data_IF_828314823060
#
_entry.id   IF_828314823060
#
_cell.length_a   1.000
_cell.length_b   1.000
_cell.length_c   1.000
_cell.angle_alpha   90.00
_cell.angle_beta   90.00
_cell.angle_gamma   90.00
#
_symmetry.space_group_name_H-M   'P 1'
#
loop_
_entity.id
_entity.type
_entity.pdbx_description
1 polymer ?
#
# COMPACT_ATOMS: atom_id res chain seq x y z
N UNK A 1 5.89 -9.14 -48.53
CA UNK A 1 6.10 -8.27 -47.22
C UNK A 1 5.58 -8.59 -45.70
N UNK A 2 6.89 -8.81 -45.21
CA UNK A 2 7.18 -9.55 -43.83
C UNK A 2 6.63 -8.11 -42.89
N UNK A 3 5.69 -8.32 -42.14
CA UNK A 3 5.20 -7.21 -40.66
C UNK A 3 6.39 -7.80 -39.62
N UNK A 4 7.32 -6.78 -39.69
CA UNK A 4 8.21 -6.60 -38.34
C UNK A 4 7.34 -6.37 -36.97
N UNK A 5 7.05 -7.47 -36.44
CA UNK A 5 6.69 -7.98 -35.33
C UNK A 5 6.86 -6.59 -34.15
N UNK A 6 6.61 -5.66 -33.97
CA UNK A 6 7.32 -4.81 -32.73
C UNK A 6 7.13 -5.46 -31.75
N UNK A 7 8.45 -6.07 -31.22
CA UNK A 7 8.43 -6.74 -30.27
C UNK A 7 8.33 -5.45 -28.84
N UNK A 8 7.20 -5.39 -27.88
CA UNK A 8 7.31 -4.25 -26.79
C UNK A 8 7.94 -5.50 -25.84
N UNK A 9 9.11 -5.28 -25.88
CA UNK A 9 9.76 -4.76 -24.47
C UNK A 9 9.78 -4.59 -23.75
N UNK A 10 8.35 -4.85 -23.10
CA UNK A 10 7.64 -5.18 -21.50
C UNK A 10 9.13 -4.24 -20.76
N UNK A 11 9.28 -2.96 -20.15
CA UNK A 11 9.94 -2.68 -19.28
C UNK A 11 9.64 -3.79 -17.66
N UNK A 12 10.64 -4.64 -17.34
CA UNK A 12 10.31 -5.34 -16.45
C UNK A 12 11.15 -4.69 -14.94
N UNK A 13 10.16 -3.83 -14.62
CA UNK A 13 10.42 -3.70 -12.97
C UNK A 13 10.91 -4.76 -12.36
N UNK A 14 12.29 -4.64 -11.95
CA UNK A 14 12.73 -5.12 -10.78
C UNK A 14 11.90 -5.61 -9.37
N UNK A 15 12.21 -6.40 -8.83
CA UNK A 15 10.75 -6.74 -7.80
C UNK A 15 11.34 -5.81 -6.80
N UNK A 16 12.66 -5.41 -6.32
CA UNK A 16 12.88 -4.49 -5.25
C UNK A 16 12.34 -3.11 -5.46
N UNK A 17 12.29 -2.69 -6.55
CA UNK A 17 11.69 -1.47 -6.95
C UNK A 17 10.16 -1.76 -6.67
N UNK A 18 9.64 -2.58 -7.21
CA UNK A 18 8.01 -2.83 -6.68
C UNK A 18 7.42 -3.12 -5.22
N UNK A 19 8.72 -3.46 -4.74
CA UNK A 19 9.00 -3.75 -3.16
C UNK A 19 8.97 -2.11 -2.41
N UNK A 20 9.41 -1.47 -2.81
CA UNK A 20 9.63 -0.01 -2.24
C UNK A 20 8.75 0.64 -2.99
N UNK A 21 8.16 0.81 -3.86
CA UNK A 21 7.45 1.75 -3.88
C UNK A 21 5.78 1.27 -3.33
N UNK A 22 5.23 -0.42 -3.47
CA UNK A 22 4.60 -0.67 -2.88
C UNK A 22 4.15 -0.55 -1.56
N UNK A 23 5.59 -0.59 -0.68
CA UNK A 23 5.42 -0.50 0.81
C UNK A 23 5.51 0.96 1.01
N UNK A 24 6.13 1.76 0.49
CA UNK A 24 5.38 3.21 0.10
C UNK A 24 4.58 3.64 0.45
N UNK A 25 3.63 3.37 -1.14
CA UNK A 25 2.57 3.85 -0.66
C UNK A 25 1.34 3.25 -0.04
N UNK A 26 1.78 2.06 0.56
CA UNK A 26 0.89 1.51 1.69
C UNK A 26 1.11 2.13 2.75
N UNK A 27 2.62 2.88 3.62
CA UNK A 27 2.45 3.49 4.60
C UNK A 27 2.01 5.34 4.41
N UNK A 28 1.79 5.68 3.35
CA UNK A 28 1.19 7.22 3.10
C UNK A 28 -0.45 6.54 3.23
N UNK A 29 -0.68 5.94 2.40
CA UNK A 29 -1.89 5.13 2.47
C UNK A 29 -2.50 5.33 4.43
N UNK A 30 -1.70 4.51 5.02
CA UNK A 30 -2.43 4.63 6.88
C UNK A 30 -1.93 5.55 7.25
N UNK A 31 -1.15 6.22 6.88
CA UNK A 31 -1.18 7.64 7.69
C UNK A 31 -1.98 8.91 7.15
N UNK A 32 -2.11 8.46 5.64
CA UNK A 32 -3.15 9.41 5.22
C UNK A 32 -4.54 9.43 5.65
N UNK A 33 -5.35 7.50 5.95
CA UNK A 33 -6.48 6.93 6.19
C UNK A 33 -6.32 7.49 7.68
N UNK A 34 -5.62 7.33 8.34
CA UNK A 34 -5.29 7.24 9.79
C UNK A 34 -5.65 8.99 10.74
N UNK A 35 -5.05 9.89 10.03
CA UNK A 35 -4.98 11.27 9.67
C UNK A 35 -6.65 11.45 9.48
N UNK A 36 -6.90 11.57 8.06
CA UNK A 36 -8.31 11.58 8.48
C UNK A 36 -9.29 11.15 9.03
N UNK A 37 -9.43 9.85 9.61
CA UNK A 37 -9.88 9.55 10.53
C UNK A 37 -9.66 10.43 11.75
N UNK A 38 -8.85 10.91 12.58
CA UNK A 38 -8.15 12.05 13.15
C UNK A 38 -8.96 13.10 13.38
N UNK A 39 -8.94 13.71 11.72
CA UNK A 39 -9.46 14.94 11.31
C UNK A 39 -10.75 15.30 11.84
N UNK A 40 -11.29 14.07 11.09
CA UNK A 40 -13.25 13.89 11.23
C UNK A 40 -13.57 13.61 12.55
N UNK A 41 -13.09 13.68 13.81
CA UNK A 41 -13.61 13.15 15.13
C UNK A 41 -12.46 14.10 16.35
N UNK A 42 -12.57 15.27 16.68
CA UNK A 42 -12.19 16.23 17.54
C UNK A 42 -11.82 15.78 18.82
N UNK A 43 -12.25 14.95 19.55
CA UNK A 43 -12.23 14.27 20.47
C UNK A 43 -12.02 13.04 21.15
N UNK A 44 -11.01 12.20 20.20
CA UNK A 44 -10.32 10.91 20.22
C UNK A 44 -9.44 10.85 21.87
N UNK A 45 -9.91 9.69 22.64
CA UNK A 45 -8.79 9.55 23.58
C UNK A 45 -7.62 8.70 23.24
N UNK A 46 -6.68 8.96 23.39
CA UNK A 46 -5.32 8.31 23.29
C UNK A 46 -5.19 6.95 22.27
N UNK A 47 -6.10 5.55 23.29
CA UNK A 47 -6.71 4.83 22.58
C UNK A 47 -7.02 5.06 21.54
N UNK A 48 -8.32 5.50 21.11
CA UNK A 48 -8.34 5.92 19.85
C UNK A 48 -8.22 6.72 18.74
N UNK A 49 -7.23 7.30 18.96
CA UNK A 49 -6.29 7.64 18.13
C UNK A 49 -4.86 7.05 17.61
N UNK A 50 -4.80 6.44 18.65
CA UNK A 50 -3.69 5.25 18.55
C UNK A 50 -4.38 4.07 17.15
N UNK A 51 -5.88 3.57 17.37
CA UNK A 51 -6.58 3.02 17.02
C UNK A 51 -6.88 3.44 15.61
N UNK A 52 -7.08 4.88 15.28
CA UNK A 52 -6.92 5.25 13.87
C UNK A 52 -5.88 4.80 12.96
N UNK A 53 -5.00 4.84 13.69
CA UNK A 53 -3.86 4.93 12.67
C UNK A 53 -3.38 2.76 12.79
N UNK A 54 -3.72 1.92 13.65
CA UNK A 54 -3.57 0.81 13.88
C UNK A 54 -4.34 0.23 13.35
N UNK A 55 -5.71 0.22 12.99
CA UNK A 55 -6.38 -0.05 12.42
C UNK A 55 -6.39 -0.47 10.68
N UNK A 56 -6.13 0.59 10.32
CA UNK A 56 -5.63 0.71 8.19
C UNK A 56 -4.29 -0.21 7.86
N UNK A 57 -3.21 0.69 9.26
CA UNK A 57 -2.31 -0.50 9.35
C UNK A 57 -2.36 -2.38 9.19
N UNK A 58 -3.22 -2.63 9.91
CA UNK A 58 -3.50 -3.77 10.18
C UNK A 58 -4.17 -5.03 8.85
N UNK A 59 -4.97 -3.88 8.28
CA UNK A 59 -5.41 -4.27 6.96
C UNK A 59 -4.70 -4.40 6.36
N UNK A 60 -3.58 -3.02 5.84
CA UNK A 60 -2.73 -2.94 4.76
C UNK A 60 -1.42 -4.56 5.01
N UNK A 61 -0.67 -4.78 6.30
CA UNK A 61 -0.18 -6.26 6.78
C UNK A 61 -0.90 -6.86 6.66
N UNK A 62 -2.87 -7.66 6.77
CA UNK A 62 -3.18 -8.40 6.41
C UNK A 62 -3.27 -9.10 4.56
N UNK A 63 -3.45 -7.68 4.26
CA UNK A 63 -3.27 -7.91 2.32
C UNK A 63 -1.90 -8.07 2.14
N UNK A 64 -0.71 -7.46 2.48
CA UNK A 64 0.55 -8.09 2.38
C UNK A 64 0.42 -9.73 2.37
N UNK A 65 -0.07 -10.19 3.95
CA UNK A 65 -0.03 -11.41 4.03
C UNK A 65 -0.71 -12.54 3.34
N UNK A 66 -1.81 -12.34 2.75
CA UNK A 66 -2.71 -12.58 1.95
C UNK A 66 -2.02 -12.78 0.66
N UNK A 67 -1.63 -12.03 -0.08
CA UNK A 67 -0.69 -11.87 -1.12
C UNK A 67 0.73 -12.47 -0.83
N UNK A 68 1.25 -12.65 -0.03
CA UNK A 68 2.77 -13.34 0.35
C UNK A 68 2.08 -15.00 0.31
N UNK A 69 1.23 -15.67 0.77
CA UNK A 69 1.30 -16.85 1.07
C UNK A 69 0.83 -17.34 -0.63
N UNK A 70 0.73 -16.64 -1.50
CA UNK A 70 0.15 -17.09 -2.92
C UNK A 70 1.60 -17.19 -3.80
N UNK A 71 2.65 -16.36 -3.13
CA UNK A 71 4.09 -16.48 -3.75
C UNK A 71 4.75 -17.59 -3.56
#
# INVERSE_FOLDING_TARGET
MQQATKARTGVRIPAEIANIVGTSAAILAVVATGSGIAAAWPDLSEWQFAGAYLAPAALAFAVYWWVAQKL
#
